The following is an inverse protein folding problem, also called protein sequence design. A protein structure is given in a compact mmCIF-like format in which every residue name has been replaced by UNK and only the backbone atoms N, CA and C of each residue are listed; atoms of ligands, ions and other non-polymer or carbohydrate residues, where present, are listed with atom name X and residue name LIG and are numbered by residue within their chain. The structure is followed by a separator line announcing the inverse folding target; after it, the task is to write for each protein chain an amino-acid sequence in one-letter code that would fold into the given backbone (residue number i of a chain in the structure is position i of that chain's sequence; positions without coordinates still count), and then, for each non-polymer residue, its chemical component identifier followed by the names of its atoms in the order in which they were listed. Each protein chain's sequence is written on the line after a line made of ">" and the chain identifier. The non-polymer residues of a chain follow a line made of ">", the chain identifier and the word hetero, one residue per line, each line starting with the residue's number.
data_IF_070849669022
#
_entry.id   IF_070849669022
#
_cell.length_a   1.000
_cell.length_b   1.000
_cell.length_c   1.000
_cell.angle_alpha   90.00
_cell.angle_beta   90.00
_cell.angle_gamma   90.00
#
_symmetry.space_group_name_H-M   'P 1'
#
loop_
_entity.id
_entity.type
_entity.pdbx_description
1 polymer ?
#
# COMPACT_ATOMS: atom_id res chain seq x y z
N UNK A 1 -33.43 1.46 -9.48
CA UNK A 1 -31.79 1.44 -10.39
C UNK A 1 -30.67 2.07 -10.13
N UNK A 2 -30.01 1.56 -9.25
CA UNK A 2 -29.14 1.77 -8.41
C UNK A 2 -28.00 2.49 -9.43
N UNK A 3 -27.75 3.86 -9.73
CA UNK A 3 -26.81 5.11 -10.80
C UNK A 3 -25.63 4.03 -10.21
N UNK A 4 -24.76 3.51 -11.00
CA UNK A 4 -23.23 3.02 -11.57
C UNK A 4 -22.48 4.36 -11.48
N UNK A 5 -21.95 5.15 -10.65
CA UNK A 5 -21.33 5.99 -10.88
C UNK A 5 -20.19 5.65 -11.72
N UNK A 6 -19.58 5.94 -13.14
CA UNK A 6 -18.54 5.67 -13.48
C UNK A 6 -17.46 7.04 -12.92
N UNK A 7 -16.77 6.62 -12.08
CA UNK A 7 -16.04 7.60 -11.45
C UNK A 7 -14.23 6.92 -12.82
N UNK A 8 -14.29 7.90 -13.81
CA UNK A 8 -12.89 7.59 -14.50
C UNK A 8 -11.35 8.02 -13.28
N UNK A 9 -11.26 6.68 -12.67
CA UNK A 9 -9.81 7.15 -12.11
C UNK A 9 -9.19 6.76 -13.09
N UNK A 10 -8.73 7.43 -13.83
CA UNK A 10 -7.69 7.68 -14.68
C UNK A 10 -5.91 6.76 -13.81
N UNK A 11 -6.21 5.62 -14.48
CA UNK A 11 -4.54 4.99 -14.48
C UNK A 11 -3.39 5.62 -12.91
N UNK A 12 -3.99 4.98 -11.79
CA UNK A 12 -3.35 4.94 -11.07
C UNK A 12 -2.39 4.10 -11.28
N UNK A 13 -1.54 3.83 -11.94
CA UNK A 13 -0.73 2.65 -12.84
C UNK A 13 0.66 3.00 -11.27
N UNK A 14 -0.11 3.16 -9.80
CA UNK A 14 0.74 2.83 -9.02
C UNK A 14 1.11 1.47 -9.66
N UNK A 15 2.99 1.59 -9.32
CA UNK A 15 3.35 0.32 -10.59
C UNK A 15 3.69 -1.04 -9.23
N UNK A 16 4.21 -1.89 -9.66
CA UNK A 16 3.93 -3.36 -9.18
C UNK A 16 4.11 -3.59 -7.48
N UNK A 17 5.53 -2.18 -7.30
CA UNK A 17 5.73 -2.43 -5.62
C UNK A 17 4.51 -1.74 -4.66
N UNK A 18 4.19 -0.24 -5.39
CA UNK A 18 3.00 0.00 -4.56
C UNK A 18 1.55 -0.57 -4.31
N UNK A 19 1.20 -1.27 -6.06
CA UNK A 19 -0.13 -2.41 -5.93
C UNK A 19 0.17 -3.81 -4.87
N UNK A 20 1.44 -4.12 -4.58
CA UNK A 20 1.96 -5.10 -3.79
C UNK A 20 1.90 -4.22 -1.95
N UNK A 21 2.14 -3.69 -1.92
CA UNK A 21 2.60 -3.12 -0.71
C UNK A 21 0.88 -2.93 0.01
N UNK A 22 0.41 -1.87 -1.26
CA UNK A 22 -1.34 -1.95 -0.72
C UNK A 22 -2.27 -2.92 -0.41
N UNK A 23 -1.71 -3.68 -1.42
CA UNK A 23 -2.37 -5.27 -1.17
C UNK A 23 -2.18 -5.98 0.27
N UNK A 24 -0.67 -6.24 0.70
CA UNK A 24 -0.14 -6.78 1.57
C UNK A 24 -0.75 -5.84 3.34
N UNK A 25 -0.70 -4.32 2.76
CA UNK A 25 -1.77 -3.70 4.10
C UNK A 25 -2.94 -4.43 3.92
N UNK A 26 -3.97 -4.33 3.09
CA UNK A 26 -5.20 -5.22 3.04
C UNK A 26 -4.94 -6.16 3.82
N UNK A 27 -4.75 -6.87 3.40
CA UNK A 27 -4.19 -8.52 3.71
C UNK A 27 -4.25 -8.35 5.09
N UNK A 28 -3.26 -7.18 5.52
CA UNK A 28 -2.75 -7.66 7.64
C UNK A 28 -3.93 -6.78 7.97
N UNK A 29 -4.74 -5.88 7.55
CA UNK A 29 -6.20 -5.61 8.28
C UNK A 29 -6.90 -6.29 8.24
N UNK A 30 -7.50 -7.08 7.21
CA UNK A 30 -8.56 -8.14 7.69
C UNK A 30 -8.16 -8.93 7.95
N UNK A 31 -6.78 -9.92 8.12
CA UNK A 31 -6.45 -10.83 9.14
C UNK A 31 -6.34 -10.32 10.28
N UNK A 32 -6.25 -8.86 10.51
CA UNK A 32 -6.13 -8.62 12.11
C UNK A 32 -7.39 -8.58 12.66
N UNK A 33 -8.54 -7.75 11.74
CA UNK A 33 -10.01 -7.50 11.99
C UNK A 33 -11.11 -9.07 12.16
N UNK A 34 -10.20 -10.34 11.78
CA UNK A 34 -10.83 -11.47 11.58
C UNK A 34 -10.01 -12.04 13.21
N UNK A 35 -8.79 -11.73 13.88
CA UNK A 35 -8.60 -12.61 14.69
C UNK A 35 -8.90 -11.22 15.99
N UNK A 36 -9.51 -9.97 15.77
CA UNK A 36 -9.88 -9.04 16.86
C UNK A 36 -9.26 -8.06 17.77
N UNK A 37 -7.60 -8.52 17.50
CA UNK A 37 -6.65 -7.45 17.46
C UNK A 37 -5.45 -7.79 16.44
N UNK A 38 -5.40 -6.31 15.90
CA UNK A 38 -4.09 -6.32 15.70
C UNK A 38 -3.23 -5.06 15.50
N UNK A 39 -1.98 -5.18 15.41
CA UNK A 39 -1.14 -3.80 15.56
C UNK A 39 -0.06 -3.70 14.27
N UNK A 40 -0.47 -2.77 13.42
CA UNK A 40 0.29 -2.50 12.32
C UNK A 40 0.96 -1.21 11.96
N UNK A 41 2.52 -1.00 12.01
CA UNK A 41 2.74 0.12 12.15
C UNK A 41 3.29 0.27 10.50
N UNK A 42 3.16 1.00 10.01
CA UNK A 42 3.68 1.84 8.78
C UNK A 42 4.27 2.80 8.41
N UNK A 43 5.80 2.59 8.44
CA UNK A 43 6.90 3.54 8.09
C UNK A 43 7.23 3.73 6.98
N UNK A 44 7.25 5.49 6.11
CA UNK A 44 7.43 5.35 4.85
C UNK A 44 8.95 6.59 5.16
N UNK A 45 10.03 6.24 4.63
CA UNK A 45 11.31 7.00 4.27
C UNK A 45 11.55 7.27 2.88
N UNK A 46 11.98 8.69 2.55
CA UNK A 46 12.70 9.19 0.91
C UNK A 46 14.00 8.43 1.30
N UNK A 47 14.41 7.65 0.63
CA UNK A 47 15.51 6.96 0.41
C UNK A 47 16.53 7.43 -0.47
N UNK A 48 17.29 7.32 -0.93
CA UNK A 48 18.59 8.01 -1.93
C UNK A 48 18.17 7.77 -3.51
N UNK A 49 17.83 8.65 -4.35
CA UNK A 49 17.71 8.90 -5.53
C UNK A 49 15.91 8.77 -5.37
N UNK A 50 15.25 9.52 -4.76
CA UNK A 50 13.73 9.68 -4.86
C UNK A 50 12.57 8.50 -4.60
N UNK A 51 13.80 7.10 -4.25
CA UNK A 51 12.71 6.05 -3.88
C UNK A 51 11.71 5.59 -2.54
N UNK A 52 10.49 5.81 -2.60
CA UNK A 52 9.89 5.75 -0.97
C UNK A 52 10.63 4.22 -0.42
N UNK A 53 10.86 4.22 0.39
CA UNK A 53 11.34 3.08 1.29
C UNK A 53 9.90 3.20 2.33
N UNK A 54 8.89 1.85 1.74
CA UNK A 54 7.98 1.79 2.77
C UNK A 54 7.92 0.41 3.87
N UNK A 55 8.31 0.66 4.72
CA UNK A 55 8.11 -0.20 5.91
C UNK A 55 6.65 -0.90 6.41
N UNK A 56 6.34 -1.98 6.19
CA UNK A 56 5.18 -2.35 6.93
C UNK A 56 5.56 -3.64 8.13
N UNK A 57 5.05 -3.07 9.39
CA UNK A 57 5.29 -4.08 10.78
C UNK A 57 3.92 -4.47 11.06
N UNK A 58 3.71 -5.57 11.00
CA UNK A 58 2.38 -6.42 11.56
C UNK A 58 3.13 -8.03 12.04
N UNK A 59 3.64 -8.00 13.08
CA UNK A 59 4.51 -9.19 13.11
C UNK A 59 5.17 -9.68 12.61
N UNK A 60 5.46 -9.54 11.10
CA UNK A 60 6.12 -9.89 10.63
C UNK A 60 6.67 -8.49 10.01
N UNK A 61 7.90 -8.15 9.55
CA UNK A 61 8.26 -6.61 8.85
C UNK A 61 8.52 -6.62 7.49
N UNK A 62 7.84 -6.23 6.45
CA UNK A 62 7.23 -6.23 5.23
C UNK A 62 8.02 -4.65 4.85
N UNK A 63 9.04 -4.99 3.87
CA UNK A 63 9.99 -3.41 2.94
C UNK A 63 9.62 -3.95 1.53
N UNK A 64 9.39 -2.46 1.29
CA UNK A 64 8.68 -2.42 0.06
C UNK A 64 9.75 -1.27 -0.51
N UNK A 65 10.40 -1.11 -1.53
CA UNK A 65 11.38 0.10 -2.19
C UNK A 65 10.31 0.83 -3.24
N UNK A 66 9.53 1.46 -3.56
CA UNK A 66 8.49 1.77 -4.04
C UNK A 66 9.51 3.11 -5.13
N UNK A 67 10.15 3.24 -6.39
CA UNK A 67 10.32 3.82 -6.95
C UNK A 67 10.01 5.23 -7.17
N UNK A 68 10.18 6.18 -7.81
CA UNK A 68 9.58 8.09 -7.83
C UNK A 68 8.89 7.74 -8.92
N UNK A 69 9.29 6.79 -9.87
CA UNK A 69 8.70 6.73 -10.98
C UNK A 69 6.87 5.98 -10.82
N UNK A 70 7.16 5.40 -9.68
CA UNK A 70 5.94 4.55 -9.93
C UNK A 70 4.63 5.00 -9.16
N UNK A 71 4.92 6.00 -8.46
CA UNK A 71 3.98 7.16 -7.32
C UNK A 71 3.62 7.98 -8.51
N UNK A 72 1.93 8.39 -8.42
CA UNK A 72 1.45 9.44 -9.39
C UNK A 72 1.80 10.83 -8.70
N UNK A 73 2.08 11.79 -9.87
CA UNK A 73 2.83 12.64 -9.28
C UNK A 73 1.67 13.98 -8.95
#
# INVERSE_FOLDING_TARGET
>A
MHEKTPHPEEGLTSGPQLRRALDQIGQIILDGLRHGHFRCAISSGIGKNNRRDLVIEAGKSHKFTIPADELPR
#
